data_IF_391837679223
#
_entry.id   IF_391837679223
#
_cell.length_a   1.000
_cell.length_b   1.000
_cell.length_c   1.000
_cell.angle_alpha   90.00
_cell.angle_beta   90.00
_cell.angle_gamma   90.00
#
_symmetry.space_group_name_H-M   'P 1'
#
loop_
_entity.id
_entity.type
_entity.pdbx_description
1 polymer ?
#
# COMPACT_ATOMS: atom_id res chain seq x y z
N UNK A 1 9.78 -5.01 4.86
CA UNK A 1 10.39 -3.87 3.85
C UNK A 1 9.53 -2.69 5.01
N UNK A 2 10.56 -0.90 4.89
CA UNK A 2 9.84 -0.17 5.33
C UNK A 2 9.71 1.61 4.84
N UNK A 3 8.81 2.44 4.78
CA UNK A 3 8.94 3.11 4.09
C UNK A 3 10.14 4.11 4.38
N UNK A 4 10.66 5.07 3.39
CA UNK A 4 11.80 6.10 3.62
C UNK A 4 11.07 7.11 4.16
N UNK A 5 11.92 7.92 4.87
CA UNK A 5 11.49 9.47 5.31
C UNK A 5 10.68 10.16 4.72
N UNK A 6 10.29 9.66 3.50
CA UNK A 6 9.12 10.83 3.13
C UNK A 6 7.92 10.15 2.65
N UNK A 7 8.07 8.76 3.46
CA UNK A 7 7.01 8.24 3.47
C UNK A 7 6.19 7.05 1.92
N UNK A 8 7.39 6.66 1.29
CA UNK A 8 7.58 6.16 0.45
C UNK A 8 8.06 5.22 0.45
N UNK A 9 7.59 3.81 -0.56
CA UNK A 9 8.03 2.21 -0.94
C UNK A 9 8.33 1.72 -2.41
N UNK A 10 9.37 2.46 -2.77
CA UNK A 10 9.56 2.05 -4.33
C UNK A 10 9.60 0.42 -4.47
N UNK A 11 10.11 0.14 -5.80
CA UNK A 11 10.57 -1.32 -6.23
C UNK A 11 10.05 -2.52 -5.23
N UNK A 12 9.11 -2.60 -4.86
CA UNK A 12 8.14 -3.80 -3.96
C UNK A 12 8.11 -4.99 -5.39
N UNK A 13 8.03 -5.22 -6.30
CA UNK A 13 8.00 -6.15 -6.96
C UNK A 13 8.66 -6.05 -8.81
N UNK A 14 8.61 -6.81 -9.08
CA UNK A 14 9.55 -6.44 -10.56
C UNK A 14 7.76 -6.97 -11.27
N UNK A 15 7.88 -6.56 -12.88
CA UNK A 15 6.98 -7.22 -14.05
C UNK A 15 6.68 -8.22 -14.49
N UNK A 16 7.72 -8.82 -13.75
CA UNK A 16 7.40 -10.68 -14.22
C UNK A 16 6.74 -11.30 -12.68
N UNK A 17 6.75 -10.69 -11.92
CA UNK A 17 6.22 -10.91 -10.18
C UNK A 17 5.13 -10.41 -10.12
N UNK A 18 4.51 -9.04 -10.79
CA UNK A 18 3.58 -8.58 -10.68
C UNK A 18 2.54 -8.70 -11.74
N UNK A 19 2.00 -10.21 -12.09
CA UNK A 19 1.11 -10.76 -12.95
C UNK A 19 -0.65 -10.41 -12.76
N UNK A 20 -1.03 -10.79 -13.48
CA UNK A 20 -2.87 -10.61 -12.79
C UNK A 20 -3.12 -11.48 -12.40
N UNK A 21 -3.51 -10.86 -10.89
CA UNK A 21 -4.12 -11.46 -9.78
C UNK A 21 -4.55 -10.96 -8.60
N UNK A 22 -5.50 -11.43 -7.50
CA UNK A 22 -5.74 -10.64 -6.13
C UNK A 22 -4.15 -10.65 -5.78
N UNK A 23 -4.15 -9.32 -4.92
CA UNK A 23 -2.89 -8.61 -4.42
C UNK A 23 -3.30 -8.31 -2.99
N UNK A 24 -2.32 -8.10 -1.97
CA UNK A 24 -2.63 -7.57 -0.95
C UNK A 24 -1.34 -6.93 -0.25
N UNK A 25 -1.37 -5.61 0.63
CA UNK A 25 -0.86 -4.53 1.00
C UNK A 25 -1.24 -4.57 2.16
N UNK A 26 -0.34 -5.38 3.41
CA UNK A 26 -0.43 -4.98 4.84
C UNK A 26 0.01 -4.01 5.53
N UNK A 27 -0.39 -2.47 5.87
CA UNK A 27 0.26 -2.18 6.47
C UNK A 27 0.55 -2.08 7.40
N UNK A 28 1.84 -2.28 8.50
CA UNK A 28 1.63 -2.24 10.22
C UNK A 28 1.75 -1.02 10.73
N UNK A 29 0.42 -0.45 11.00
CA UNK A 29 0.30 0.90 11.50
C UNK A 29 -0.06 0.91 13.13
N UNK A 30 -0.10 -0.31 13.56
CA UNK A 30 -0.10 -0.26 15.08
C UNK A 30 1.45 -0.19 16.00
N UNK A 31 2.23 -0.79 14.97
CA UNK A 31 3.37 -0.35 15.27
C UNK A 31 4.28 0.50 15.30
N UNK A 32 3.37 1.48 13.77
CA UNK A 32 3.82 2.83 13.59
C UNK A 32 4.16 3.92 14.81
N UNK A 33 2.30 3.91 15.15
CA UNK A 33 1.55 4.85 16.02
C UNK A 33 2.39 4.42 17.76
N UNK A 34 2.62 3.02 17.95
CA UNK A 34 2.56 3.10 19.38
C UNK A 34 4.79 3.28 19.01
N UNK A 35 5.37 3.22 17.77
CA UNK A 35 6.67 4.05 18.35
C UNK A 35 6.37 5.32 18.68
N UNK A 36 5.51 6.01 18.31
CA UNK A 36 4.99 7.65 18.89
C UNK A 36 4.36 8.01 19.90
N UNK A 37 4.37 6.54 20.37
CA UNK A 37 3.50 6.70 22.42
C UNK A 37 2.15 7.03 22.07
N UNK A 38 1.63 6.23 20.51
CA UNK A 38 -0.17 6.61 20.68
C UNK A 38 -0.57 5.02 20.49
N UNK A 39 -1.89 5.25 21.23
CA UNK A 39 -2.66 3.96 21.39
C UNK A 39 -3.63 3.86 20.04
N UNK A 40 -3.10 3.30 18.83
CA UNK A 40 -4.28 3.20 17.34
C UNK A 40 -5.11 1.76 18.09
N UNK A 41 -6.60 2.71 17.33
CA UNK A 41 -7.61 2.27 16.61
C UNK A 41 -7.60 0.43 15.97
N UNK A 42 -6.74 0.87 14.70
CA UNK A 42 -6.68 -0.48 13.76
C UNK A 42 -5.27 -1.33 14.03
N UNK A 43 -5.40 -2.88 14.00
CA UNK A 43 -4.05 -3.11 14.23
C UNK A 43 -3.25 -3.31 12.73
N UNK A 44 -3.50 -2.91 11.79
CA UNK A 44 -2.98 -2.62 10.11
C UNK A 44 -4.19 -2.01 9.55
N UNK A 45 -3.36 -1.48 8.93
CA UNK A 45 -4.49 -1.17 7.36
C UNK A 45 -4.40 -2.17 6.28
N UNK A 46 -5.37 -2.56 5.72
CA UNK A 46 -5.31 -3.72 4.60
C UNK A 46 -5.72 -2.94 3.20
N UNK A 47 -4.73 -3.05 2.52
CA UNK A 47 -5.42 -2.96 0.72
C UNK A 47 -5.18 -3.88 -0.11
N UNK A 48 -6.29 -4.41 -0.67
CA UNK A 48 -6.49 -5.44 -1.39
C UNK A 48 -7.50 -5.07 -2.85
N UNK A 49 -6.85 -5.91 -3.92
CA UNK A 49 -7.27 -5.33 -4.99
C UNK A 49 -6.59 -6.26 -6.06
N UNK A 50 -7.45 -6.11 -7.19
CA UNK A 50 -7.02 -7.12 -8.54
C UNK A 50 -6.22 -6.32 -9.51
N UNK A 51 -5.26 -6.82 -10.05
CA UNK A 51 -3.94 -5.87 -10.77
C UNK A 51 -3.81 -6.51 -11.86
N UNK A 52 -4.05 -5.55 -12.70
CA UNK A 52 -3.14 -6.18 -14.33
C UNK A 52 -4.30 -6.81 -15.32
N UNK A 53 -5.50 -6.73 -15.08
CA UNK A 53 -6.79 -7.44 -15.67
C UNK A 53 -6.46 -7.27 -17.30
N UNK A 54 -6.18 -5.71 -17.70
CA UNK A 54 -6.12 -5.45 -18.76
C UNK A 54 -5.07 -4.93 -19.19
N UNK A 55 -3.57 -5.38 -18.98
CA UNK A 55 -2.59 -5.25 -19.25
C UNK A 55 -1.97 -4.59 -18.04
N UNK A 56 -0.12 -4.95 -18.43
CA UNK A 56 0.39 -4.18 -17.41
C UNK A 56 -0.21 -2.60 -16.99
N UNK A 57 0.28 -2.34 -15.60
CA UNK A 57 0.03 -0.92 -14.99
C UNK A 57 1.04 -0.23 -13.75
N UNK A 58 0.92 0.52 -13.95
CA UNK A 58 1.40 0.63 -12.68
C UNK A 58 0.69 1.34 -11.44
N UNK A 59 0.94 1.07 -10.50
CA UNK A 59 -0.01 1.29 -9.17
C UNK A 59 0.65 2.30 -7.96
N UNK A 60 0.02 3.35 -7.76
CA UNK A 60 1.19 4.14 -6.10
C UNK A 60 -0.28 4.16 -5.57
N UNK A 61 -0.04 3.23 -4.47
CA UNK A 61 -0.86 3.46 -3.35
C UNK A 61 -0.59 4.16 -2.12
N UNK A 62 -1.58 5.00 -2.31
CA UNK A 62 -1.72 6.61 -1.09
C UNK A 62 -2.64 6.22 0.14
N UNK A 63 -1.75 5.97 1.04
CA UNK A 63 -2.47 5.80 2.60
C UNK A 63 -2.26 6.68 3.49
N UNK A 64 -3.66 7.89 4.07
CA UNK A 64 -3.71 9.00 5.01
C UNK A 64 -3.70 8.20 6.27
N UNK A 65 -3.10 8.29 7.47
CA UNK A 65 -2.96 7.73 8.81
C UNK A 65 -3.97 8.70 9.61
N UNK A 66 -4.28 8.06 10.36
CA UNK A 66 -4.79 9.01 11.60
C UNK A 66 -4.93 7.28 13.02
N UNK A 67 -4.84 7.87 14.46
CA UNK A 67 -4.44 7.12 15.21
C UNK A 67 -6.05 6.35 14.88
N UNK A 68 -7.46 6.55 14.76
CA UNK A 68 -8.23 6.00 14.92
C UNK A 68 -8.98 5.89 13.57
N UNK A 69 -8.78 6.61 12.44
CA UNK A 69 -8.93 6.61 10.97
C UNK A 69 -7.97 6.37 9.91
N UNK A 70 -8.38 5.61 8.94
CA UNK A 70 -7.42 5.59 7.54
C UNK A 70 -8.16 6.08 6.34
N UNK A 71 -7.39 6.36 5.62
CA UNK A 71 -7.83 6.36 4.03
C UNK A 71 -7.14 6.05 3.29
N UNK A 72 -7.64 5.40 2.30
CA UNK A 72 -6.67 4.27 1.10
C UNK A 72 -7.31 5.03 -0.47
N UNK A 73 -6.71 5.26 -1.04
CA UNK A 73 -6.93 5.57 -2.43
C UNK A 73 -5.66 4.76 -3.45
N UNK A 74 -5.93 4.75 -4.70
CA UNK A 74 -5.09 4.03 -5.94
C UNK A 74 -5.17 5.29 -6.72
N UNK A 75 -3.42 6.05 -7.25
CA UNK A 75 -3.29 6.08 -8.61
C UNK A 75 -2.69 5.01 -9.40
N UNK A 76 -3.58 4.55 -10.31
CA UNK A 76 -3.12 3.77 -11.48
C UNK A 76 -2.77 4.45 -12.80
N UNK A 77 -1.49 3.55 -13.85
CA UNK A 77 -1.34 4.40 -14.72
C UNK A 77 -2.46 3.74 -15.96
N UNK A 78 -2.34 4.51 -17.01
CA UNK A 78 -2.85 3.66 -18.28
C UNK A 78 -1.73 2.44 -18.57
N UNK A 79 -2.61 1.26 -19.35
CA UNK A 79 -2.16 0.02 -19.29
C UNK A 79 -0.82 0.63 -20.25
N UNK A 80 0.30 -0.24 -19.94
CA UNK A 80 1.74 -0.07 -20.72
C UNK A 80 1.61 -1.64 -21.69
N UNK A 81 1.25 -1.04 -23.35
CA UNK A 81 1.61 -2.05 -24.04
C UNK A 81 2.65 -2.99 -24.25
#
# INVERSE_FOLDING_TARGET
>A
RQTNDIGELHELTTKQQFATGLYKIELDTASYWKRLGLNPFHHHADVVFTANDSGYRHYSIAVLLSPFSYSTTAVVSEPVE
#
